data_IF_705303002918
#
_entry.id   IF_705303002918
#
_cell.length_a   1.000
_cell.length_b   1.000
_cell.length_c   1.000
_cell.angle_alpha   90.00
_cell.angle_beta   90.00
_cell.angle_gamma   90.00
#
_symmetry.space_group_name_H-M   'P 1'
#
loop_
_entity.id
_entity.type
_entity.pdbx_description
1 polymer ?
#
# COMPACT_ATOMS: atom_id res chain seq x y z
N UNK A 1 -25.93 9.90 1.55
CA UNK A 1 -26.04 10.89 2.87
C UNK A 1 -25.24 12.29 2.13
N UNK A 2 -25.92 13.13 2.04
CA UNK A 2 -26.05 14.70 1.83
C UNK A 2 -25.51 15.31 3.45
N UNK A 3 -24.34 15.52 3.90
CA UNK A 3 -23.90 16.02 5.20
C UNK A 3 -24.58 17.41 4.77
N UNK A 4 -25.09 18.34 4.93
CA UNK A 4 -25.46 19.51 5.35
C UNK A 4 -24.60 20.29 6.18
N UNK A 5 -23.56 20.77 6.32
CA UNK A 5 -22.86 21.74 7.54
C UNK A 5 -23.76 22.73 7.56
N UNK A 6 -24.69 22.77 8.18
CA UNK A 6 -25.41 23.98 8.50
C UNK A 6 -25.20 25.10 9.22
N UNK A 7 -23.74 24.85 9.77
CA UNK A 7 -23.14 26.04 10.64
C UNK A 7 -21.97 26.74 10.06
N UNK A 8 -21.62 25.89 8.93
CA UNK A 8 -20.35 26.44 7.98
C UNK A 8 -20.57 27.65 6.94
N UNK A 9 -21.86 28.19 6.82
CA UNK A 9 -22.27 29.59 5.91
C UNK A 9 -21.25 30.83 5.76
N UNK A 10 -20.48 30.66 6.44
CA UNK A 10 -19.79 31.79 7.08
C UNK A 10 -18.49 31.96 6.91
N UNK A 11 -17.33 30.35 6.76
CA UNK A 11 -16.31 30.24 7.19
C UNK A 11 -15.49 30.99 7.64
N UNK A 12 -15.64 30.83 9.04
CA UNK A 12 -14.72 31.18 10.25
C UNK A 12 -13.37 31.55 9.37
N UNK A 13 -12.38 32.50 9.87
CA UNK A 13 -11.18 32.26 8.59
C UNK A 13 -9.90 31.52 9.51
N UNK A 14 -10.24 31.15 10.53
CA UNK A 14 -9.42 30.22 11.27
C UNK A 14 -10.05 29.49 12.51
N UNK A 15 -9.65 28.11 12.96
CA UNK A 15 -9.76 27.46 13.92
C UNK A 15 -8.70 27.57 14.88
N UNK A 16 -9.44 27.74 16.26
CA UNK A 16 -8.66 27.83 17.53
C UNK A 16 -7.31 27.11 17.68
N UNK A 17 -5.98 26.82 17.97
CA UNK A 17 -4.91 26.24 17.64
C UNK A 17 -4.90 24.94 18.59
N UNK A 18 -5.61 25.11 19.58
CA UNK A 18 -5.79 23.88 20.28
C UNK A 18 -7.37 22.69 19.77
N UNK A 19 -7.92 23.38 18.91
CA UNK A 19 -8.92 22.70 18.02
C UNK A 19 -8.44 22.29 17.06
N UNK A 20 -7.30 22.44 16.15
CA UNK A 20 -7.12 22.20 14.61
C UNK A 20 -6.21 20.38 15.14
N UNK A 21 -5.77 20.18 16.04
CA UNK A 21 -5.64 18.46 16.26
C UNK A 21 -6.68 17.93 17.12
N UNK A 22 -7.53 17.57 15.98
CA UNK A 22 -8.48 16.80 16.85
C UNK A 22 -7.84 15.54 17.43
N UNK A 23 -7.95 15.19 18.68
CA UNK A 23 -7.35 14.04 18.71
C UNK A 23 -8.78 12.73 18.84
N UNK A 24 -9.82 12.56 18.61
CA UNK A 24 -10.55 11.74 18.20
C UNK A 24 -10.15 11.16 16.23
N UNK A 25 -9.45 11.83 15.75
CA UNK A 25 -8.99 11.70 14.46
C UNK A 25 -7.45 10.97 14.60
N UNK A 26 -6.81 12.15 14.96
CA UNK A 26 -5.30 12.10 15.20
C UNK A 26 -4.48 11.80 16.71
N UNK A 27 -5.13 12.00 17.43
CA UNK A 27 -5.05 11.43 19.04
C UNK A 27 -3.72 9.98 18.78
N UNK A 28 -2.81 9.93 19.60
CA UNK A 28 -2.05 8.96 19.48
C UNK A 28 -2.38 8.00 19.34
N UNK A 29 -3.23 7.03 20.31
CA UNK A 29 -3.78 5.89 20.41
C UNK A 29 -4.65 5.70 19.12
N UNK A 30 -5.65 6.38 18.17
CA UNK A 30 -5.64 6.50 16.79
C UNK A 30 -4.44 6.27 15.84
N UNK A 31 -3.24 6.83 15.80
CA UNK A 31 -2.26 7.34 15.11
C UNK A 31 -1.53 6.02 15.29
N UNK A 32 -1.52 5.23 16.21
CA UNK A 32 -0.75 4.04 16.78
C UNK A 32 -1.71 2.99 16.56
N UNK A 33 -2.59 2.93 16.90
CA UNK A 33 -3.95 1.76 16.14
C UNK A 33 -3.99 1.58 14.83
N UNK A 34 -3.70 2.58 13.89
CA UNK A 34 -3.66 2.53 12.44
C UNK A 34 -2.28 2.21 11.73
N UNK A 35 -1.19 3.02 12.50
CA UNK A 35 0.08 2.95 12.22
C UNK A 35 0.39 1.79 12.10
N UNK A 36 0.63 1.18 13.35
CA UNK A 36 0.95 -0.08 13.78
C UNK A 36 0.64 -1.32 13.28
N UNK A 37 -0.38 -1.42 12.45
CA UNK A 37 -0.56 -3.01 11.97
C UNK A 37 0.16 -3.09 10.58
N UNK A 38 -0.10 -1.70 9.72
CA UNK A 38 0.85 -1.13 8.61
C UNK A 38 2.29 -1.36 8.66
N UNK A 39 2.81 -0.60 9.51
CA UNK A 39 4.28 -0.76 9.80
C UNK A 39 4.55 -2.38 10.25
N UNK A 40 3.75 -3.09 11.46
CA UNK A 40 4.52 -4.24 11.39
C UNK A 40 4.10 -5.55 10.41
N UNK A 41 3.11 -5.16 9.41
CA UNK A 41 3.00 -5.97 8.17
C UNK A 41 3.79 -6.40 7.09
N UNK A 42 4.41 -4.84 6.93
CA UNK A 42 5.73 -4.10 6.19
C UNK A 42 6.74 -4.88 6.95
N UNK A 43 7.03 -5.12 7.88
CA UNK A 43 7.94 -5.48 9.13
C UNK A 43 8.43 -7.25 8.77
N UNK A 44 6.85 -7.43 9.12
CA UNK A 44 6.76 -9.13 8.68
C UNK A 44 7.44 -9.48 7.57
N UNK A 45 6.89 -8.85 6.49
CA UNK A 45 6.84 -9.11 5.01
C UNK A 45 8.15 -9.19 4.49
N UNK A 46 8.83 -7.71 4.82
CA UNK A 46 10.43 -8.01 4.91
C UNK A 46 11.11 -8.75 5.50
N UNK A 47 10.94 -9.55 6.56
CA UNK A 47 11.67 -9.87 7.33
C UNK A 47 11.26 -11.48 6.38
N UNK A 48 9.89 -12.03 5.75
CA UNK A 48 9.60 -13.26 5.61
C UNK A 48 10.37 -12.97 3.88
N UNK A 49 10.66 -12.23 3.07
CA UNK A 49 11.60 -12.31 1.96
C UNK A 49 12.67 -12.27 2.30
N UNK A 50 13.32 -11.75 3.27
CA UNK A 50 14.99 -11.80 3.27
C UNK A 50 15.16 -13.34 3.90
N UNK A 51 14.49 -14.25 4.75
CA UNK A 51 14.72 -15.00 5.12
C UNK A 51 14.13 -15.87 4.62
N UNK A 52 13.45 -16.13 3.04
CA UNK A 52 13.06 -17.03 1.55
C UNK A 52 12.01 -18.29 2.85
N UNK A 53 11.17 -17.10 3.71
CA UNK A 53 10.37 -18.10 4.02
C UNK A 53 9.22 -17.81 3.35
N UNK A 54 8.75 -16.60 2.32
CA UNK A 54 7.87 -16.78 1.35
C UNK A 54 7.91 -17.80 0.14
N UNK A 55 6.93 -18.37 -0.54
CA UNK A 55 7.07 -19.39 -1.50
C UNK A 55 7.63 -19.00 -2.27
N UNK A 56 8.33 -19.88 -3.27
CA UNK A 56 9.57 -20.55 -4.19
C UNK A 56 9.00 -19.64 -5.84
N UNK A 57 7.52 -19.85 -5.45
CA UNK A 57 6.98 -18.99 -6.85
C UNK A 57 6.55 -17.24 -6.76
N UNK A 58 7.23 -17.12 -5.52
CA UNK A 58 7.37 -14.98 -5.30
C UNK A 58 8.31 -14.53 -6.17
N UNK A 59 9.61 -15.24 -5.41
CA UNK A 59 11.30 -15.28 -6.11
C UNK A 59 11.29 -14.99 -7.84
N UNK A 60 11.65 -13.48 -8.17
CA UNK A 60 12.38 -13.76 -9.66
C UNK A 60 13.50 -14.36 -9.51
N UNK A 61 13.85 -13.90 -10.43
CA UNK A 61 15.70 -14.40 -10.40
C UNK A 61 16.28 -13.54 -9.96
N UNK A 62 16.11 -12.50 -10.04
CA UNK A 62 16.67 -10.95 -9.44
C UNK A 62 16.67 -11.06 -7.98
N UNK A 63 15.38 -11.65 -7.33
CA UNK A 63 15.22 -11.77 -6.01
C UNK A 63 15.98 -12.79 -5.22
N UNK A 64 16.39 -14.36 -5.89
CA UNK A 64 17.51 -14.80 -5.45
C UNK A 64 18.52 -14.56 -5.70
N UNK A 65 18.94 -13.67 -6.62
CA UNK A 65 20.79 -13.66 -6.58
C UNK A 65 20.60 -11.79 -5.73
N UNK A 66 19.89 -11.41 -5.60
CA UNK A 66 19.87 -10.13 -4.65
C UNK A 66 19.99 -10.43 -2.98
N UNK A 67 19.23 -11.61 -2.80
CA UNK A 67 19.41 -12.24 -1.38
C UNK A 67 20.87 -12.26 -1.30
N UNK A 68 21.21 -13.65 -2.13
CA UNK A 68 22.45 -14.05 -1.93
C UNK A 68 23.64 -12.92 -1.95
N UNK A 69 23.46 -11.92 -2.70
CA UNK A 69 24.43 -11.06 -2.35
C UNK A 69 24.00 -10.15 -1.26
N UNK A 70 23.42 -9.93 -0.85
CA UNK A 70 22.88 -8.95 0.49
C UNK A 70 23.58 -9.85 1.51
N UNK A 71 22.97 -10.99 1.69
CA UNK A 71 23.66 -12.27 3.01
C UNK A 71 25.15 -12.59 2.47
N UNK A 72 25.62 -12.52 1.19
CA UNK A 72 27.50 -12.37 1.36
C UNK A 72 27.96 -10.94 2.26
N UNK A 73 27.10 -10.04 2.03
CA UNK A 73 27.94 -8.39 2.05
C UNK A 73 27.14 -8.51 3.67
N UNK A 74 26.47 -8.77 3.94
CA UNK A 74 25.89 -8.77 5.27
C UNK A 74 26.45 -9.15 6.39
N UNK A 75 26.46 -10.35 6.06
CA UNK A 75 27.94 -11.47 6.60
C UNK A 75 28.92 -10.97 6.65
N UNK A 76 29.59 -10.00 6.35
CA UNK A 76 30.76 -8.96 6.21
C UNK A 76 31.37 -7.85 7.41
N UNK A 77 29.43 -7.36 7.20
CA UNK A 77 29.40 -6.25 8.20
C UNK A 77 28.74 -7.08 9.50
N UNK A 78 29.66 -7.70 10.20
CA UNK A 78 29.20 -8.18 11.53
C UNK A 78 27.85 -7.75 12.43
N UNK A 79 27.95 -6.30 12.76
CA UNK A 79 27.19 -5.36 13.88
C UNK A 79 25.75 -5.68 13.13
N UNK A 80 25.77 -4.91 11.57
CA UNK A 80 24.38 -4.74 10.82
C UNK A 80 23.89 -6.10 10.64
N UNK A 81 25.01 -7.27 10.49
CA UNK A 81 24.25 -8.88 10.62
C UNK A 81 23.92 -9.29 11.62
N UNK A 82 24.55 -8.76 12.93
CA UNK A 82 24.12 -9.35 14.50
C UNK A 82 22.40 -8.60 14.34
N UNK A 83 22.39 -7.57 13.58
CA UNK A 83 21.01 -6.61 14.20
C UNK A 83 19.88 -6.93 13.10
N UNK A 84 20.23 -7.79 11.96
CA UNK A 84 19.33 -8.06 10.99
C UNK A 84 18.80 -9.78 10.73
N UNK A 85 20.42 -10.05 10.91
CA UNK A 85 19.92 -11.51 11.36
C UNK A 85 18.94 -12.26 12.54
N UNK A 86 17.75 -12.23 11.71
CA UNK A 86 16.61 -12.78 12.59
C UNK A 86 17.46 -14.04 13.73
N UNK A 87 17.54 -13.67 15.01
CA UNK A 87 17.59 -14.69 16.29
C UNK A 87 17.09 -16.26 15.65
N UNK A 88 18.23 -17.44 16.06
CA UNK A 88 17.45 -18.46 15.34
C UNK A 88 16.22 -18.48 15.97
N UNK A 89 16.08 -18.24 17.36
CA UNK A 89 14.63 -17.95 17.92
C UNK A 89 13.56 -17.60 17.44
N UNK A 90 13.90 -16.27 16.92
CA UNK A 90 13.02 -15.66 15.58
C UNK A 90 12.64 -16.17 14.17
N UNK A 91 13.69 -16.87 13.74
CA UNK A 91 13.50 -17.93 12.61
C UNK A 91 12.48 -19.09 13.32
N UNK A 92 12.96 -20.06 14.29
CA UNK A 92 11.96 -20.56 15.20
C UNK A 92 10.25 -20.11 15.14
N UNK A 93 10.22 -18.96 15.67
CA UNK A 93 9.07 -18.13 15.45
C UNK A 93 8.14 -17.80 14.69
N UNK A 94 8.80 -17.39 13.34
CA UNK A 94 8.59 -17.05 11.99
C UNK A 94 8.19 -18.58 11.50
N UNK A 95 8.90 -19.40 12.16
CA UNK A 95 8.40 -20.37 10.84
C UNK A 95 7.35 -21.13 12.02
N UNK A 96 7.13 -20.89 13.17
CA UNK A 96 6.45 -21.62 14.19
C UNK A 96 4.63 -21.28 14.08
N UNK A 97 5.29 -19.62 14.15
CA UNK A 97 3.77 -18.55 13.92
C UNK A 97 4.00 -18.68 12.68
N UNK A 98 2.84 -19.08 11.95
CA UNK A 98 2.66 -19.00 10.58
C UNK A 98 2.46 -17.89 9.88
N UNK A 99 3.78 -17.18 9.06
CA UNK A 99 3.53 -15.68 8.96
C UNK A 99 2.13 -15.40 7.79
N UNK A 100 1.75 -16.48 7.10
CA UNK A 100 0.64 -16.32 6.43
C UNK A 100 -0.58 -16.17 7.64
N UNK A 101 -0.70 -16.37 8.60
CA UNK A 101 -1.67 -16.00 9.85
C UNK A 101 -1.78 -14.73 10.26
N UNK A 102 0.10 -14.46 10.50
CA UNK A 102 0.19 -12.94 10.85
C UNK A 102 0.00 -12.27 9.78
N UNK A 103 0.24 -12.36 8.69
CA UNK A 103 -0.24 -11.32 7.63
C UNK A 103 -1.60 -10.95 7.57
N UNK A 104 -2.63 -12.21 7.22
CA UNK A 104 -3.36 -12.40 7.08
C UNK A 104 -4.75 -11.40 8.02
N UNK A 105 -4.28 -11.48 9.53
CA UNK A 105 -4.84 -10.93 11.10
C UNK A 105 -4.31 -9.15 10.63
N UNK A 106 -3.33 -8.90 10.16
CA UNK A 106 -2.98 -7.63 10.03
C UNK A 106 -3.24 -7.14 8.59
N UNK A 107 -3.91 -7.85 7.48
CA UNK A 107 -4.11 -7.24 6.29
C UNK A 107 -5.47 -6.86 6.70
N UNK A 108 -6.57 -7.74 7.24
CA UNK A 108 -7.64 -7.31 7.46
C UNK A 108 -8.04 -5.69 8.26
N UNK A 109 -6.83 -5.69 9.28
CA UNK A 109 -6.60 -4.28 10.26
C UNK A 109 -6.58 -3.25 9.51
N UNK A 110 -5.27 -3.85 8.34
CA UNK A 110 -4.83 -2.37 7.57
C UNK A 110 -6.10 -1.97 6.85
N UNK A 111 -6.88 -2.80 5.96
CA UNK A 111 -8.14 -2.51 5.48
C UNK A 111 -9.30 -1.93 5.96
N UNK A 112 -9.79 -2.42 7.42
CA UNK A 112 -10.77 -1.88 7.94
C UNK A 112 -10.38 -0.61 8.48
N UNK A 113 -8.93 -0.62 8.94
CA UNK A 113 -8.36 1.14 9.15
C UNK A 113 -8.76 2.05 8.07
N UNK A 114 -8.10 1.80 7.17
CA UNK A 114 -8.39 2.29 5.47
C UNK A 114 -10.05 3.09 5.30
N UNK A 115 -10.87 1.92 5.98
CA UNK A 115 -12.28 2.36 5.57
C UNK A 115 -12.65 3.49 6.72
N UNK A 116 -12.05 2.89 7.81
CA UNK A 116 -12.64 3.40 9.11
C UNK A 116 -11.85 5.03 9.05
N UNK A 117 -11.22 5.36 9.09
CA UNK A 117 -10.41 6.51 8.61
C UNK A 117 -11.06 7.00 7.41
N UNK A 118 -10.97 6.86 6.62
CA UNK A 118 -12.08 7.71 5.36
C UNK A 118 -13.59 7.92 5.92
N UNK A 119 -14.55 6.85 6.44
CA UNK A 119 -15.72 7.73 6.82
C UNK A 119 -15.45 8.23 7.95
N UNK A 120 -14.94 8.38 8.63
CA UNK A 120 -14.32 9.35 10.56
C UNK A 120 -14.19 10.79 9.61
N UNK A 121 -13.07 10.86 8.67
CA UNK A 121 -13.05 12.05 8.17
C UNK A 121 -13.96 12.94 7.30
N UNK A 122 -14.99 11.83 6.36
CA UNK A 122 -15.83 12.59 5.91
C UNK A 122 -17.20 13.27 6.25
N UNK A 123 -17.49 11.87 7.68
CA UNK A 123 -18.92 12.32 8.32
C UNK A 123 -18.25 13.54 9.41
N UNK A 124 -16.78 13.98 9.61
CA UNK A 124 -16.66 15.22 10.05
C UNK A 124 -16.09 16.18 9.60
N UNK A 125 -16.11 16.24 8.08
CA UNK A 125 -15.65 17.12 7.47
C UNK A 125 -15.88 18.38 7.34
N UNK A 126 -16.94 18.95 8.22
CA UNK A 126 -17.25 20.34 8.15
C UNK A 126 -16.09 20.74 9.67
N UNK A 127 -16.20 20.25 10.48
CA UNK A 127 -15.63 20.34 11.65
C UNK A 127 -14.19 19.95 11.97
N UNK A 128 -13.32 19.16 10.64
CA UNK A 128 -12.10 18.85 10.80
C UNK A 128 -11.09 19.77 10.05
N UNK A 129 -10.18 20.19 11.12
CA UNK A 129 -9.27 21.38 10.20
C UNK A 129 -8.16 20.37 9.09
N UNK A 130 -8.00 21.44 8.42
CA UNK A 130 -7.15 21.25 7.00
C UNK A 130 -6.09 20.39 7.77
N UNK A 131 -5.07 20.67 8.54
CA UNK A 131 -4.16 19.56 9.27
C UNK A 131 -4.99 17.78 9.62
N UNK A 132 -6.00 18.36 10.18
CA UNK A 132 -6.31 16.98 10.80
C UNK A 132 -6.81 15.68 9.34
N UNK A 133 -7.60 17.02 8.24
CA UNK A 133 -7.57 15.62 6.91
C UNK A 133 -6.60 15.35 6.64
N UNK A 134 -5.21 16.17 5.92
CA UNK A 134 -4.73 15.87 5.52
C UNK A 134 -3.87 14.39 6.08
N UNK A 135 -3.30 14.20 7.53
CA UNK A 135 -3.45 13.65 8.31
C UNK A 135 -3.82 11.61 8.22
N UNK A 136 -5.16 12.23 8.30
CA UNK A 136 -6.27 11.37 7.99
C UNK A 136 -5.90 10.23 6.48
N UNK A 137 -6.17 11.54 5.44
CA UNK A 137 -6.09 11.11 4.62
C UNK A 137 -4.60 10.25 4.26
N UNK A 138 -3.65 10.63 4.71
CA UNK A 138 -2.05 10.24 4.66
C UNK A 138 -2.26 8.73 4.81
N UNK A 139 -2.83 8.76 6.35
CA UNK A 139 -2.49 7.44 6.95
C UNK A 139 -3.16 6.27 6.22
N UNK A 140 -4.82 6.65 5.88
CA UNK A 140 -5.48 5.97 5.00
C UNK A 140 -4.90 5.31 4.17
N UNK A 141 -4.02 6.57 3.01
CA UNK A 141 -3.19 5.75 2.25
C UNK A 141 -1.74 4.94 1.90
N UNK A 142 -0.95 5.10 3.35
CA UNK A 142 -0.41 3.90 3.94
C UNK A 142 -1.28 2.81 4.31
N UNK A 143 -2.02 2.31 5.18
CA UNK A 143 -2.73 1.17 5.40
C UNK A 143 -3.08 0.63 3.97
N UNK A 144 -3.98 1.79 3.14
CA UNK A 144 -4.34 0.44 1.57
C UNK A 144 -2.61 0.64 0.97
N UNK A 145 -2.60 0.41 0.69
CA UNK A 145 -1.47 0.26 0.24
C UNK A 145 -0.25 -0.98 0.87
N UNK A 146 -0.56 -0.57 1.89
CA UNK A 146 0.46 -1.92 2.60
C UNK A 146 -0.84 -3.15 2.60
N UNK A 147 -2.08 -3.06 2.83
CA UNK A 147 -2.89 -4.09 2.49
C UNK A 147 -2.79 -4.63 1.09
N UNK A 148 -2.45 -3.74 0.29
CA UNK A 148 -2.25 -4.24 -1.17
C UNK A 148 -0.78 -5.37 -1.71
N UNK A 149 -0.15 -4.91 -0.29
CA UNK A 149 1.12 -5.76 -0.62
C UNK A 149 1.35 -6.87 0.13
N UNK A 150 0.38 -7.22 1.27
CA UNK A 150 0.22 -8.28 1.89
C UNK A 150 -0.97 -9.02 1.08
N UNK A 151 -1.96 -9.18 0.26
CA UNK A 151 -2.51 -9.72 -0.38
C UNK A 151 -1.44 -10.37 -1.82
N UNK A 152 -0.17 -9.28 -1.99
CA UNK A 152 0.57 -10.22 -2.86
C UNK A 152 1.59 -11.19 -1.91
N UNK A 153 1.78 -10.95 -1.13
CA UNK A 153 2.84 -12.14 -0.20
C UNK A 153 1.56 -13.13 0.34
N UNK A 154 0.29 -13.09 0.35
CA UNK A 154 -0.97 -14.34 0.21
C UNK A 154 -1.11 -14.95 -0.60
N UNK A 155 -1.05 -14.51 -2.15
CA UNK A 155 -1.04 -14.92 -3.13
C UNK A 155 -1.58 -16.54 -3.03
N UNK A 156 -0.68 -17.57 -2.64
CA UNK A 156 -0.38 -19.07 -2.88
C UNK A 156 -1.71 -18.91 -1.75
N UNK A 157 -1.88 -18.38 -0.07
CA UNK A 157 -2.97 -19.10 0.57
C UNK A 157 -4.31 -18.24 0.27
N UNK A 158 -4.32 -17.16 -0.61
CA UNK A 158 -5.65 -16.89 -1.36
C UNK A 158 -6.11 -17.74 -2.79
N UNK A 159 -5.28 -18.28 -3.21
CA UNK A 159 -5.19 -19.44 -4.30
C UNK A 159 -6.32 -20.63 -3.84
N UNK A 160 -6.43 -20.88 -2.80
CA UNK A 160 -7.15 -22.29 -2.12
C UNK A 160 -8.18 -21.17 -1.25
N UNK A 161 -8.21 -20.27 -0.76
CA UNK A 161 -8.95 -19.36 -0.40
C UNK A 161 -10.12 -18.02 -1.83
N UNK A 162 -10.26 -18.89 -2.36
CA UNK A 162 -10.77 -17.98 -3.44
C UNK A 162 -11.99 -16.85 -3.00
N UNK A 163 -12.60 -17.24 -2.19
CA UNK A 163 -13.97 -16.37 -1.42
C UNK A 163 -13.47 -15.22 -0.49
N UNK A 164 -12.17 -15.52 0.21
CA UNK A 164 -11.99 -14.31 0.87
C UNK A 164 -11.01 -13.40 0.28
N UNK A 165 -10.49 -13.68 -0.84
CA UNK A 165 -9.39 -13.12 -1.66
C UNK A 165 -10.46 -12.14 -2.64
N UNK A 166 -11.88 -12.43 -3.02
CA UNK A 166 -12.78 -11.91 -3.97
C UNK A 166 -13.76 -10.67 -2.56
N UNK A 167 -13.95 -10.77 -1.36
CA UNK A 167 -13.94 -10.12 -0.17
C UNK A 167 -12.66 -8.88 -0.13
N UNK A 168 -11.74 -9.98 -0.03
CA UNK A 168 -10.93 -8.60 0.05
C UNK A 168 -10.47 -7.72 -0.56
N UNK A 169 -10.33 -7.95 -1.52
CA UNK A 169 -10.15 -7.47 -3.19
C UNK A 169 -11.49 -6.76 -3.72
N UNK A 170 -12.31 -7.02 -3.22
CA UNK A 170 -13.93 -5.59 -3.51
C UNK A 170 -13.77 -4.62 -2.69
N UNK A 171 -13.70 -4.99 -1.54
CA UNK A 171 -13.33 -4.05 -0.37
C UNK A 171 -11.92 -3.31 -0.84
N UNK A 172 -10.89 -3.50 -0.97
CA UNK A 172 -10.01 -2.82 -1.79
C UNK A 172 -9.97 -1.90 -2.48
N UNK A 173 -11.05 -2.18 -3.79
CA UNK A 173 -11.60 -1.56 -4.54
C UNK A 173 -12.29 -0.44 -4.50
N UNK A 174 -13.37 -0.90 -2.99
CA UNK A 174 -13.81 0.25 -2.80
C UNK A 174 -12.84 1.06 -1.94
N UNK A 175 -12.16 1.19 -1.47
CA UNK A 175 -11.22 1.90 -0.26
C UNK A 175 -10.33 2.79 -1.30
N UNK A 176 -10.10 2.26 -2.82
CA UNK A 176 -9.38 2.67 -3.15
C UNK A 176 -10.36 3.95 -4.38
N UNK A 177 -11.35 3.58 -4.59
CA UNK A 177 -12.11 4.76 -4.71
C UNK A 177 -12.65 5.89 -4.06
N UNK A 178 -12.46 5.48 -2.71
CA UNK A 178 -12.49 6.38 -1.26
C UNK A 178 -11.15 7.25 -1.61
N UNK A 179 -10.12 6.38 -2.14
CA UNK A 179 -8.67 7.04 -2.07
C UNK A 179 -8.26 7.89 -2.82
N UNK A 180 -9.00 7.56 -4.33
CA UNK A 180 -8.43 8.95 -5.12
C UNK A 180 -9.50 9.72 -5.35
N UNK A 181 -10.73 10.03 -4.73
CA UNK A 181 -11.50 10.88 -3.94
C UNK A 181 -11.07 11.83 -2.98
N UNK A 182 -10.51 11.47 -2.14
CA UNK A 182 -9.82 11.17 -1.35
C UNK A 182 -8.45 12.92 -1.52
N UNK A 183 -7.57 11.86 -2.08
CA UNK A 183 -6.62 12.62 -3.31
C UNK A 183 -6.52 14.00 -3.61
N UNK A 184 -7.68 13.71 -4.63
CA UNK A 184 -8.07 14.65 -5.03
C UNK A 184 -8.45 16.26 -4.01
N UNK A 185 -9.60 15.79 -2.99
CA UNK A 185 -9.37 16.98 -2.38
C UNK A 185 -8.49 17.70 -1.45
N UNK A 186 -7.72 16.52 -0.92
CA UNK A 186 -6.53 16.80 -0.59
C UNK A 186 -5.48 17.30 -0.79
N UNK A 187 -5.35 17.39 -1.99
CA UNK A 187 -4.85 18.74 -2.97
C UNK A 187 -4.67 19.92 -2.93
N UNK A 188 -6.30 20.25 -2.75
CA UNK A 188 -7.54 21.21 -2.74
C UNK A 188 -6.65 21.76 -1.28
N UNK A 189 -6.83 21.11 -0.50
CA UNK A 189 -7.04 21.39 1.21
C UNK A 189 -5.38 21.49 1.22
N UNK A 190 -4.55 21.07 0.98
CA UNK A 190 -2.91 21.28 1.02
C UNK A 190 -2.66 22.67 1.02
N UNK A 191 -3.49 23.37 -0.19
CA UNK A 191 -2.74 24.48 -0.23
C UNK A 191 -3.60 25.43 0.26
N UNK A 192 -4.46 25.26 1.71
CA UNK A 192 -4.78 26.08 2.57
C UNK A 192 -3.95 26.22 3.60
N UNK A 193 -4.90 27.06 4.71
CA UNK A 193 -3.77 27.27 5.84
C UNK A 193 -3.99 25.90 6.17
N UNK A 194 -2.95 25.35 7.43
CA UNK A 194 -3.40 24.22 8.40
C UNK A 194 -4.55 24.30 9.43
N UNK A 195 -4.44 25.49 9.84
CA UNK A 195 -5.30 25.99 10.90
C UNK A 195 -7.24 26.24 10.31
N UNK A 196 -7.18 26.28 9.00
CA UNK A 196 -8.24 26.10 8.32
C UNK A 196 -9.54 24.90 8.62
N UNK A 197 -10.46 25.40 8.54
CA UNK A 197 -11.77 24.10 8.16
C UNK A 197 -11.36 23.38 6.91
N UNK A 198 -11.22 22.09 6.98
CA UNK A 198 -11.42 21.51 5.93
C UNK A 198 -12.04 21.92 4.22
N UNK A 199 -13.24 21.79 4.92
CA UNK A 199 -14.43 22.12 3.98
C UNK A 199 -14.19 24.08 3.34
N UNK A 200 -13.63 24.82 4.70
CA UNK A 200 -13.68 26.23 3.63
C UNK A 200 -12.29 26.17 2.34
N UNK A 201 -11.67 25.41 2.74
CA UNK A 201 -10.71 25.08 1.58
C UNK A 201 -10.82 24.77 0.36
N UNK A 202 -12.32 23.47 0.68
CA UNK A 202 -12.65 22.82 -0.62
C UNK A 202 -13.91 23.77 -1.18
N UNK A 203 -13.93 24.83 -0.64
CA UNK A 203 -15.28 25.64 -0.80
C UNK A 203 -14.31 26.87 -1.82
N UNK A 204 -13.26 27.46 -1.41
CA UNK A 204 -12.69 28.47 -1.79
C UNK A 204 -11.01 27.98 -1.88
N UNK A 205 -11.19 27.36 -2.85
CA UNK A 205 -9.40 26.98 -3.25
C UNK A 205 -8.79 27.81 -3.21
N UNK A 206 -7.23 28.19 -3.37
CA UNK A 206 -6.48 28.97 -2.67
C UNK A 206 -5.41 28.78 -4.09
N UNK A 207 -5.20 27.37 -4.58
CA UNK A 207 -4.50 26.93 -6.10
C UNK A 207 -4.99 27.05 -7.14
N UNK A 208 -4.28 27.03 -8.12
CA UNK A 208 -4.84 27.18 -9.65
C UNK A 208 -4.74 25.42 -9.46
N UNK A 209 -6.56 25.46 -10.32
CA UNK A 209 -7.11 23.89 -11.04
C UNK A 209 -5.74 22.87 -11.56
N UNK A 210 -4.89 23.73 -12.41
CA UNK A 210 -3.81 23.04 -13.40
C UNK A 210 -2.92 22.26 -11.98
N UNK A 211 -2.37 22.79 -10.87
CA UNK A 211 -1.59 22.02 -9.91
C UNK A 211 -1.87 21.18 -8.93
N UNK A 212 -3.69 21.66 -8.90
CA UNK A 212 -4.65 20.47 -8.13
C UNK A 212 -4.99 19.37 -8.82
N UNK A 213 -5.46 19.51 -10.51
CA UNK A 213 -5.33 18.57 -11.20
C UNK A 213 -3.96 17.76 -11.92
N UNK A 214 -3.44 18.25 -11.80
CA UNK A 214 -1.95 17.54 -11.83
C UNK A 214 -1.21 16.66 -11.02
N UNK A 215 -1.27 17.39 -9.64
CA UNK A 215 -1.02 16.39 -8.53
C UNK A 215 -1.62 15.42 -8.25
N UNK A 216 -3.08 15.63 -8.20
CA UNK A 216 -4.30 14.53 -8.08
C UNK A 216 -4.01 13.13 -9.04
N UNK A 217 -3.61 13.44 -10.07
CA UNK A 217 -3.70 12.66 -10.93
C UNK A 217 -2.47 11.19 -10.72
N UNK A 218 -0.99 12.39 -10.39
CA UNK A 218 0.14 11.23 -9.84
C UNK A 218 -0.27 10.51 -8.99
N UNK A 219 -1.22 11.34 -8.01
CA UNK A 219 -1.14 10.09 -6.60
C UNK A 219 -2.53 9.12 -6.64
N UNK A 220 -3.26 9.40 -7.02
CA UNK A 220 -3.94 8.56 -8.13
C UNK A 220 -3.50 7.78 -8.70
N UNK A 221 -2.70 8.03 -9.90
CA UNK A 221 -1.64 6.39 -10.41
C UNK A 221 -0.75 5.52 -9.71
N UNK A 222 -0.53 6.56 -8.40
CA UNK A 222 0.20 5.11 -7.42
C UNK A 222 -0.95 4.24 -6.90
N UNK A 223 -1.80 5.05 -6.38
CA UNK A 223 -2.92 4.40 -5.55
C UNK A 223 -2.96 3.12 -6.65
N UNK A 224 -3.92 3.69 -7.34
CA UNK A 224 -4.42 2.37 -8.53
C UNK A 224 -3.12 1.59 -9.01
N UNK A 225 -1.92 2.26 -9.21
CA UNK A 225 -0.87 1.13 -9.13
C UNK A 225 -0.56 0.13 -8.85
N UNK A 226 -0.82 0.30 -7.08
CA UNK A 226 -1.08 -0.69 -5.84
C UNK A 226 -2.00 -1.80 -6.50
N UNK A 227 -3.46 -1.44 -6.71
CA UNK A 227 -4.57 -2.09 -6.91
C UNK A 227 -4.23 -3.05 -7.84
N UNK A 228 -3.67 -2.42 -9.04
CA UNK A 228 -3.60 -3.15 -10.65
C UNK A 228 -2.64 -4.35 -9.83
N UNK A 229 -1.31 -4.14 -9.26
CA UNK A 229 -0.29 -4.90 -8.93
C UNK A 229 -0.94 -5.90 -8.06
N UNK A 230 -1.67 -5.68 -7.07
CA UNK A 230 -2.64 -6.47 -6.05
C UNK A 230 -3.42 -7.88 -7.13
N UNK A 231 -4.32 -6.84 -7.45
CA UNK A 231 -5.40 -7.44 -8.84
C UNK A 231 -4.87 -8.69 -9.60
N UNK A 232 -3.48 -8.23 -10.09
CA UNK A 232 -2.54 -8.85 -11.48
C UNK A 232 -2.06 -10.26 -10.49
N UNK A 233 -1.47 -10.17 -9.39
CA UNK A 233 -0.18 -10.78 -9.34
C UNK A 233 -1.51 -12.21 -8.18
N UNK A 234 -2.89 -11.66 -7.75
CA UNK A 234 -3.27 -12.49 -7.05
C UNK A 234 -4.12 -13.15 -8.29
N UNK A 235 -4.11 -13.14 -8.83
CA UNK A 235 -5.07 -13.29 -10.37
C UNK A 235 -4.45 -14.08 -12.00
N UNK A 236 -3.31 -13.99 -11.82
CA UNK A 236 -3.06 -14.24 -12.74
C UNK A 236 -1.28 -14.91 -12.46
N UNK A 237 -1.01 -16.09 -13.22
CA UNK A 237 -0.04 -16.62 -12.67
C UNK A 237 1.29 -16.44 -13.84
N UNK A 238 2.12 -15.38 -13.74
CA UNK A 238 2.80 -15.02 -14.61
C UNK A 238 3.50 -14.65 -15.75
N UNK A 239 2.24 -13.74 -16.12
CA UNK A 239 1.92 -13.42 -17.51
C UNK A 239 2.54 -11.96 -17.35
N UNK A 240 3.42 -11.47 -18.69
CA UNK A 240 3.98 -10.36 -18.85
C UNK A 240 2.88 -9.87 -19.45
N UNK A 241 1.77 -8.89 -19.65
CA UNK A 241 1.15 -8.41 -20.39
C UNK A 241 0.76 -7.32 -20.12
N UNK A 242 0.28 -6.22 -21.51
CA UNK A 242 0.55 -4.80 -21.35
C UNK A 242 -0.44 -4.65 -20.40
N UNK A 243 -0.35 -3.44 -19.46
CA UNK A 243 -1.25 -2.94 -18.52
C UNK A 243 -3.23 -3.21 -19.03
N UNK A 244 -3.26 -2.22 -20.29
CA UNK A 244 -4.80 -2.44 -20.69
C UNK A 244 -5.14 -3.89 -21.03
N UNK A 245 -4.67 -4.66 -21.32
CA UNK A 245 -5.01 -6.09 -21.43
C UNK A 245 -5.52 -6.49 -20.06
N UNK A 246 -4.16 -6.52 -19.47
CA UNK A 246 -4.61 -7.03 -18.02
C UNK A 246 -6.05 -6.51 -17.44
N UNK A 247 -6.39 -5.52 -17.64
CA UNK A 247 -7.30 -5.02 -16.54
C UNK A 247 -8.70 -5.92 -17.30
N UNK A 248 -8.49 -6.02 -18.27
CA UNK A 248 -9.56 -6.69 -19.44
C UNK A 248 -9.73 -8.25 -18.78
N UNK A 249 -8.63 -8.98 -19.15
CA UNK A 249 -8.72 -9.99 -18.36
C UNK A 249 -9.32 -10.46 -17.09
N UNK A 250 -8.87 -9.43 -16.26
CA UNK A 250 -8.82 -9.35 -14.50
C UNK A 250 -10.77 -9.39 -15.04
N UNK A 251 -11.14 -8.12 -15.27
CA UNK A 251 -12.92 -7.56 -15.76
C UNK A 251 -13.40 -8.72 -16.23
N UNK A 252 -13.42 -9.06 -17.15
CA UNK A 252 -13.56 -10.24 -17.70
C UNK A 252 -13.85 -11.79 -16.67
N UNK A 253 -12.54 -12.04 -15.94
CA UNK A 253 -12.91 -12.84 -14.80
C UNK A 253 -13.94 -12.60 -13.80
N UNK A 254 -14.19 -11.06 -13.28
CA UNK A 254 -14.76 -11.16 -12.26
C UNK A 254 -16.59 -11.41 -13.03
N UNK A 255 -16.38 -11.14 -14.62
CA UNK A 255 -17.65 -10.99 -14.84
C UNK A 255 -18.26 -12.90 -15.14
N UNK A 256 -17.31 -13.30 -15.95
CA UNK A 256 -17.36 -14.80 -16.91
C UNK A 256 -17.12 -15.71 -15.74
N UNK A 257 -17.97 -16.65 -15.55
CA UNK A 257 -17.39 -17.65 -13.89
C UNK A 257 -17.55 -19.29 -15.01
N UNK A 258 -17.65 -18.69 -15.84
CA UNK A 258 -17.70 -20.57 -16.73
C UNK A 258 -16.85 -21.45 -17.20
N UNK A 259 -16.67 -22.61 -17.22
CA UNK A 259 -15.76 -23.25 -17.03
C UNK A 259 -15.23 -23.56 -18.87
N UNK A 260 -16.23 -22.86 -19.90
CA UNK A 260 -15.48 -22.74 -21.21
C UNK A 260 -14.34 -21.63 -21.17
N UNK A 261 -15.09 -20.50 -20.41
CA UNK A 261 -13.96 -19.65 -20.20
C UNK A 261 -13.02 -19.43 -19.63
N UNK A 262 -12.35 -20.75 -18.92
CA UNK A 262 -10.87 -20.91 -18.30
C UNK A 262 -10.54 -21.71 -19.23
N UNK A 263 -10.82 -22.05 -20.27
CA UNK A 263 -10.13 -22.88 -21.31
C UNK A 263 -9.49 -21.84 -22.35
N UNK A 264 -10.61 -21.05 -22.45
CA UNK A 264 -9.89 -20.05 -23.76
C UNK A 264 -9.08 -18.90 -22.81
N UNK A 265 -9.36 -18.84 -22.08
CA UNK A 265 -8.33 -17.72 -21.36
C UNK A 265 -6.90 -18.63 -20.91
N UNK A 266 -6.84 -19.88 -20.71
CA UNK A 266 -5.86 -20.55 -20.35
C UNK A 266 -4.55 -20.80 -22.15
N UNK A 267 -5.52 -20.88 -23.21
CA UNK A 267 -5.39 -20.82 -24.50
C UNK A 267 -4.90 -19.41 -24.59
N UNK A 268 -5.36 -18.34 -24.43
CA UNK A 268 -4.92 -16.83 -24.49
C UNK A 268 -3.24 -16.83 -23.83
N UNK A 269 -3.48 -16.81 -22.47
CA UNK A 269 -2.22 -17.41 -21.78
C UNK A 269 -0.94 -18.16 -22.58
N UNK A 270 -1.17 -19.06 -22.99
CA UNK A 270 -0.29 -19.96 -23.80
C UNK A 270 -0.05 -19.38 -25.24
N UNK A 271 -1.03 -18.97 -25.55
CA UNK A 271 -0.10 -18.11 -27.08
C UNK A 271 0.66 -17.02 -26.69
N UNK A 272 -0.35 -16.09 -26.18
CA UNK A 272 0.79 -14.71 -25.77
C UNK A 272 1.89 -15.27 -24.91
N UNK A 273 2.09 -16.53 -24.00
CA UNK A 273 3.65 -16.86 -23.62
C UNK A 273 4.38 -17.44 -24.92
N UNK A 274 3.78 -17.87 -25.56
CA UNK A 274 4.28 -18.76 -26.78
C UNK A 274 4.69 -16.78 -27.97
N UNK A 275 4.26 -16.19 -27.81
CA UNK A 275 4.69 -14.41 -28.59
C UNK A 275 5.74 -13.91 -28.06
N UNK A 276 5.47 -13.69 -26.50
CA UNK A 276 6.90 -13.71 -25.64
C UNK A 276 8.37 -14.48 -26.17
N UNK A 277 8.23 -15.53 -25.63
CA UNK A 277 9.44 -16.56 -26.02
C UNK A 277 9.99 -16.06 -27.53
N UNK A 278 9.04 -16.25 -28.63
CA UNK A 278 9.37 -16.40 -29.87
C UNK A 278 10.12 -14.38 -29.69
N UNK A 279 9.51 -13.71 -29.64
CA UNK A 279 9.98 -12.42 -29.32
C UNK A 279 11.58 -12.33 -28.68
N UNK A 280 11.67 -12.82 -27.40
CA UNK A 280 12.98 -13.01 -26.75
C UNK A 280 14.06 -14.20 -27.34
N UNK A 281 13.58 -14.50 -27.71
CA UNK A 281 14.47 -16.12 -29.06
C UNK A 281 14.76 -14.72 -29.60
N UNK A 282 14.25 -14.25 -30.67
CA UNK A 282 14.28 -13.36 -31.82
C UNK A 282 15.56 -12.35 -31.31
N UNK A 283 15.50 -11.68 -29.86
CA UNK A 283 15.97 -10.74 -29.49
C UNK A 283 17.28 -11.11 -28.66
N UNK A 284 17.94 -12.53 -28.34
CA UNK A 284 18.98 -12.78 -27.82
C UNK A 284 19.44 -13.44 -29.28
N UNK A 285 18.83 -13.89 -30.40
CA UNK A 285 19.46 -14.36 -31.55
C UNK A 285 20.16 -13.08 -32.33
N UNK A 286 19.24 -12.17 -32.20
CA UNK A 286 20.10 -10.59 -32.40
C UNK A 286 21.19 -10.39 -32.31
N UNK A 287 21.01 -10.20 -30.76
CA UNK A 287 22.35 -9.90 -29.49
C UNK A 287 23.68 -10.87 -30.33
N UNK A 288 23.40 -12.12 -30.46
CA UNK A 288 24.48 -13.12 -31.39
C UNK A 288 24.77 -13.06 -32.74
N UNK A 289 24.38 -12.65 -33.42
CA UNK A 289 24.47 -12.77 -34.64
C UNK A 289 25.10 -11.31 -35.17
N UNK A 290 24.64 -10.15 -34.61
CA UNK A 290 25.54 -8.71 -34.36
C UNK A 290 26.14 -8.11 -33.13
N UNK A 291 27.20 -7.89 -33.69
CA UNK A 291 27.66 -6.92 -32.34
C UNK A 291 27.24 -5.62 -32.65
N UNK A 292 26.12 -5.03 -32.64
CA UNK A 292 25.44 -3.49 -32.37
C UNK A 292 25.87 -2.57 -31.33
N UNK A 293 26.28 -1.59 -31.37
CA UNK A 293 26.45 -0.63 -30.36
C UNK A 293 26.16 -0.42 -29.45
N UNK A 294 26.58 0.02 -28.43
CA UNK A 294 26.20 -0.11 -26.97
C UNK A 294 24.62 0.54 -26.82
N UNK A 295 24.16 1.54 -27.41
CA UNK A 295 22.45 1.66 -27.08
C UNK A 295 22.09 0.31 -27.56
N UNK A 296 22.00 -0.04 -28.41
CA UNK A 296 21.20 -1.57 -29.16
C UNK A 296 21.41 -2.81 -28.21
N UNK A 297 22.20 -2.43 -27.70
CA UNK A 297 22.69 -3.60 -26.55
C UNK A 297 22.06 -3.64 -25.16
N UNK A 298 22.19 -1.98 -24.84
CA UNK A 298 21.53 -1.96 -23.45
C UNK A 298 19.75 -1.82 -23.50
N UNK A 299 19.55 -1.51 -24.82
CA UNK A 299 18.01 -1.30 -24.74
C UNK A 299 17.35 -2.86 -24.98
N UNK A 300 18.09 -4.05 -25.64
CA UNK A 300 17.71 -5.13 -25.34
C UNK A 300 17.83 -5.26 -23.70
N UNK A 301 19.25 -5.21 -23.27
CA UNK A 301 19.70 -5.95 -21.32
C UNK A 301 18.17 -5.09 -20.78
N UNK A 302 18.16 -3.69 -21.12
CA UNK A 302 17.31 -2.96 -20.35
C UNK A 302 15.91 -3.56 -19.93
N UNK A 303 15.48 -4.16 -21.33
CA UNK A 303 13.81 -4.42 -21.15
C UNK A 303 13.88 -5.96 -20.47
N UNK A 304 14.74 -6.57 -20.91
CA UNK A 304 15.21 -8.15 -19.93
C UNK A 304 15.27 -7.71 -18.35
N UNK A 305 15.92 -6.58 -18.16
CA UNK A 305 16.05 -6.54 -16.45
C UNK A 305 14.82 -5.64 -16.10
N UNK A 306 14.72 -4.29 -16.86
CA UNK A 306 13.01 -3.95 -16.73
C UNK A 306 12.10 -5.21 -16.05
N UNK A 307 11.82 -6.11 -16.97
CA UNK A 307 10.57 -7.14 -16.69
C UNK A 307 11.32 -8.32 -15.49
N UNK A 308 12.00 -8.45 -15.74
CA UNK A 308 12.91 -9.30 -14.03
C UNK A 308 12.44 -8.48 -12.70
N UNK A 309 12.86 -6.74 -13.11
CA UNK A 309 12.20 -6.33 -11.87
C UNK A 309 11.10 -6.31 -11.53
N UNK A 310 9.95 -5.92 -12.81
CA UNK A 310 8.31 -5.07 -12.37
C UNK A 310 7.98 -7.22 -11.87
N UNK A 311 8.52 -8.25 -12.51
CA UNK A 311 8.10 -9.05 -11.75
C UNK A 311 8.79 -10.01 -10.38
N UNK A 312 9.75 -9.01 -9.81
CA UNK A 312 10.48 -9.31 -8.65
C UNK A 312 9.80 -9.01 -7.43
N UNK A 313 9.58 -9.59 -6.36
CA UNK A 313 9.10 -9.12 -5.02
C UNK A 313 9.39 -8.46 -4.23
N UNK A 314 10.81 -8.04 -4.58
CA UNK A 314 12.10 -7.21 -4.09
C UNK A 314 11.59 -5.67 -4.46
N UNK A 315 10.84 -5.62 -6.23
CA UNK A 315 10.23 -4.09 -6.57
C UNK A 315 9.14 -3.77 -5.66
N UNK A 316 8.26 -4.96 -5.64
CA UNK A 316 7.19 -4.87 -4.32
C UNK A 316 7.13 -4.16 -3.25
N UNK A 317 8.32 -5.05 -2.63
CA UNK A 317 8.74 -4.24 -1.19
C UNK A 317 8.74 -2.90 -0.77
N UNK A 318 9.96 -2.79 -2.01
CA UNK A 318 10.84 -1.52 -2.39
C UNK A 318 9.93 -0.61 -2.72
N UNK A 319 9.05 -0.77 -3.49
CA UNK A 319 8.33 0.30 -3.49
C UNK A 319 7.84 0.90 -2.59
N UNK A 320 7.01 -0.28 -1.58
CA UNK A 320 6.11 -0.06 -0.55
C UNK A 320 7.61 0.81 0.74
N UNK A 321 8.67 0.41 0.56
CA UNK A 321 9.24 0.81 2.02
C UNK A 321 9.63 2.06 1.30
N UNK A 322 10.27 2.71 0.33
CA UNK A 322 10.43 3.76 -0.48
C UNK A 322 8.85 4.92 0.11
N UNK A 323 7.78 3.90 -0.38
CA UNK A 323 6.56 4.81 -0.25
C UNK A 323 6.23 4.99 1.10
N UNK A 324 6.43 3.91 1.89
CA UNK A 324 6.29 4.41 3.75
C UNK A 324 7.12 5.22 4.15
N UNK A 325 8.79 5.44 3.67
CA UNK A 325 9.47 6.01 3.90
C UNK A 325 8.97 7.74 4.04
N UNK A 326 7.98 8.12 2.46
CA UNK A 326 7.82 9.18 2.19
C UNK A 326 6.84 9.69 2.98
N UNK A 327 5.20 8.83 3.11
CA UNK A 327 4.44 8.77 4.13
C UNK A 327 5.06 8.90 5.58
N UNK A 328 5.64 8.45 5.68
CA UNK A 328 6.35 8.58 7.77
C UNK A 328 7.07 10.30 7.46
N UNK A 329 7.90 10.59 6.40
CA UNK A 329 8.36 12.09 6.20
C UNK A 329 7.82 12.89 6.08
N UNK A 330 6.38 13.24 5.45
CA UNK A 330 5.01 14.19 5.35
C UNK A 330 4.28 14.03 6.32
N UNK A 331 4.10 12.97 7.26
CA UNK A 331 3.37 13.22 8.59
C UNK A 331 4.74 13.31 9.54
N UNK A 332 5.79 13.44 9.52
CA UNK A 332 6.65 14.20 10.36
C UNK A 332 6.94 15.57 10.60
N UNK A 333 6.99 15.94 8.69
CA UNK A 333 7.25 16.93 8.78
C UNK A 333 5.78 17.88 8.82
N UNK A 334 4.43 17.18 8.40
CA UNK A 334 3.21 18.15 9.15
C UNK A 334 3.46 18.02 10.95
N UNK A 335 3.74 17.22 11.26
CA UNK A 335 4.13 17.71 12.75
C UNK A 335 4.80 18.84 13.44
N UNK A 336 5.88 18.35 13.10
CA UNK A 336 7.24 19.62 12.75
C UNK A 336 6.52 21.24 12.84
N UNK A 337 5.82 21.33 11.60
CA UNK A 337 5.04 22.46 11.43
C UNK A 337 3.82 22.53 12.60
N UNK A 338 3.17 21.57 12.42
CA UNK A 338 2.02 22.11 13.78
C UNK A 338 3.06 22.55 14.77
N UNK A 339 3.95 21.67 15.38
CA UNK A 339 4.45 22.50 16.67
C UNK A 339 4.87 23.45 16.48
N UNK A 340 5.95 23.94 15.03
CA UNK A 340 6.31 25.57 14.89
C UNK A 340 5.58 26.65 14.74
N UNK A 341 4.24 26.29 14.47
CA UNK A 341 3.21 26.95 14.45
C UNK A 341 2.17 26.92 15.88
N UNK A 342 3.13 26.38 16.78
CA UNK A 342 2.17 26.47 17.99
C UNK A 342 1.24 25.57 18.08
N UNK A 343 0.41 24.28 17.23
CA UNK A 343 -0.46 23.58 17.53
C UNK A 343 -0.05 22.91 18.73
N UNK A 344 -1.18 22.92 19.38
CA UNK A 344 -0.65 21.96 21.02
C UNK A 344 -1.18 20.54 20.38
N UNK A 345 0.18 19.98 20.80
CA UNK A 345 0.29 18.40 20.45
C UNK A 345 -0.23 17.79 21.88
N UNK A 346 0.15 18.19 23.05
CA UNK A 346 -0.63 17.57 24.11
C UNK A 346 -1.99 17.06 24.25
N UNK A 347 -2.68 17.42 23.64
CA UNK A 347 -4.27 17.61 23.65
C UNK A 347 -4.46 15.75 22.85
N UNK A 348 -3.31 15.66 21.80
CA UNK A 348 -2.98 14.34 21.02
C UNK A 348 -2.16 13.21 22.17
N UNK A 349 -1.46 13.62 22.81
CA UNK A 349 -1.15 12.42 24.11
C UNK A 349 -2.30 12.54 25.22
N UNK A 350 -3.76 12.91 25.40
CA UNK A 350 -4.25 12.39 26.26
C UNK A 350 -5.43 11.44 25.99
N UNK A 351 -5.24 10.24 27.11
CA UNK A 351 -5.84 9.09 26.20
C UNK A 351 -7.44 9.42 27.14
N UNK A 352 -8.11 9.59 26.08
CA UNK A 352 -9.49 9.99 25.84
C UNK A 352 -9.86 8.25 25.62
N UNK A 353 -11.42 8.57 25.20
CA UNK A 353 -11.71 7.37 24.76
C UNK A 353 -12.02 7.06 23.84
N UNK A 354 -11.80 7.84 23.18
CA UNK A 354 -11.64 8.07 21.26
C UNK A 354 -10.27 7.50 20.76
N UNK A 355 -8.91 7.53 22.10
CA UNK A 355 -7.81 6.83 21.54
C UNK A 355 -7.79 5.76 22.31
N UNK A 356 -8.10 5.43 23.64
CA UNK A 356 -8.21 4.16 24.25
C UNK A 356 -8.63 3.29 23.38
N UNK A 357 -10.13 3.24 23.02
CA UNK A 357 -11.09 2.31 22.39
C UNK A 357 -10.00 1.77 20.86
N UNK A 358 -9.53 2.17 20.03
CA UNK A 358 -8.57 2.18 19.04
C UNK A 358 -7.21 1.08 19.55
N UNK A 359 -6.76 1.53 20.55
CA UNK A 359 -5.73 0.23 21.07
C UNK A 359 -6.42 -0.96 21.67
N UNK A 360 -7.61 -0.87 22.41
CA UNK A 360 -8.05 -2.13 22.74
C UNK A 360 -8.69 -2.72 21.53
N UNK A 361 -8.74 -2.17 20.85
CA UNK A 361 -9.09 -2.75 19.43
C UNK A 361 -7.79 -3.34 18.42
N UNK A 362 -6.83 -3.33 19.25
CA UNK A 362 -5.62 -4.25 18.62
C UNK A 362 -5.70 -5.35 19.16
N UNK A 363 -6.01 -5.45 20.68
CA UNK A 363 -6.22 -7.11 21.33
C UNK A 363 -6.86 -7.83 20.50
N UNK A 364 -8.22 -7.25 20.02
CA UNK A 364 -8.83 -8.14 18.81
C UNK A 364 -7.83 -9.17 18.03
N UNK A 365 -7.18 -8.38 17.04
CA UNK A 365 -5.91 -8.67 16.46
C UNK A 365 -5.29 -9.74 17.25
N UNK A 366 -4.63 -9.37 18.36
CA UNK A 366 -4.26 -10.78 19.04
C UNK A 366 -4.79 -12.28 19.42
N UNK A 367 -5.90 -11.92 19.78
CA UNK A 367 -6.79 -12.72 20.27
C UNK A 367 -7.23 -13.72 18.65
N UNK A 368 -7.35 -12.65 17.68
CA UNK A 368 -7.66 -13.51 16.15
C UNK A 368 -6.55 -14.19 15.59
N UNK A 369 -5.11 -13.62 16.14
CA UNK A 369 -3.89 -14.07 15.71
C UNK A 369 -3.54 -15.57 16.36
N UNK A 370 -4.01 -15.34 17.84
CA UNK A 370 -3.77 -16.38 18.60
C UNK A 370 -4.89 -17.60 18.24
N UNK A 371 -6.26 -17.41 17.61
CA UNK A 371 -7.12 -18.29 16.95
C UNK A 371 -6.36 -18.95 16.09
N UNK A 372 -5.29 -18.24 15.29
CA UNK A 372 -5.67 -18.28 13.39
C UNK A 372 -4.39 -19.77 13.92
N UNK A 373 -3.44 -19.43 14.83
CA UNK A 373 -2.27 -19.64 15.29
C UNK A 373 -2.07 -21.22 15.74
N UNK A 374 -3.81 -21.33 16.25
CA UNK A 374 -4.08 -22.68 16.88
C UNK A 374 -4.18 -23.62 16.70
N UNK A 375 -5.06 -23.38 15.40
CA UNK A 375 -4.90 -24.52 14.45
C UNK A 375 -4.19 -24.86 13.47
#
# INVERSE_FOLDING_TARGET
MVWTCSNVTDCPATMDLEDVADPDVMGFGVLLAFAMPALLSNAVLVVAYLSHTLPNSQYAHFDNKLILTLNSKLKKQIWLWNLLQPDHKMWIWLRMVRYEALLLTLSDQTLVASIALFVSTYSQICSVSSFTFQISISLSFFAANIHALTLIALKEYFAKHQIQARIRLGSMVFSTILQIVSVFINRIVQEGDADDYALCNIISPKAPWSHILWGSLIESWFTTYGLYTAMFKLYEPFTMYQPVSAWVLVLLRLVYRDERSQEDREELVRQEDRRFSQSNAKSISALRRQPSGFPTKMRIVSQAIAEDMTTSTFYDIMGVVVFAGWIITTFVAALLFGLKYGVNISSLLEPKFGQIMPILLLLVFIFSFMEASGR
#
